data_IF_195387129815
#
_entry.id   IF_195387129815
#
_cell.length_a   1.000
_cell.length_b   1.000
_cell.length_c   1.000
_cell.angle_alpha   90.00
_cell.angle_beta   90.00
_cell.angle_gamma   90.00
#
_symmetry.space_group_name_H-M   'P 1'
#
loop_
_entity.id
_entity.type
_entity.pdbx_description
1 polymer ?
#
# COMPACT_ATOMS: atom_id res chain seq x y z
N UNK A 1 -11.84 45.06 -23.88
CA UNK A 1 -10.62 44.50 -24.01
C UNK A 1 -9.44 44.43 -23.49
N UNK A 2 -9.52 44.67 -22.48
CA UNK A 2 -8.24 44.97 -21.41
C UNK A 2 -7.36 43.79 -20.76
N UNK A 3 -6.34 43.21 -21.32
CA UNK A 3 -4.83 42.43 -21.59
C UNK A 3 -4.38 43.02 -19.93
N UNK A 4 -4.78 42.50 -19.06
CA UNK A 4 -3.98 41.56 -17.34
C UNK A 4 -2.93 41.12 -17.54
N UNK A 5 -1.31 41.63 -17.77
CA UNK A 5 -0.30 41.22 -17.98
C UNK A 5 0.04 41.22 -16.02
N UNK A 6 -0.05 40.11 -15.72
CA UNK A 6 0.62 39.32 -14.30
C UNK A 6 1.85 39.28 -14.13
N UNK A 7 2.63 40.26 -13.57
CA UNK A 7 3.68 40.16 -12.92
C UNK A 7 4.13 39.52 -11.45
N UNK A 8 4.68 38.68 -10.66
CA UNK A 8 4.43 38.05 -10.07
C UNK A 8 6.03 38.32 -8.71
N UNK A 9 5.07 39.23 -7.70
CA UNK A 9 6.01 39.15 -6.54
C UNK A 9 5.66 39.11 -5.48
N UNK A 10 6.73 38.53 -4.65
CA UNK A 10 6.76 38.53 -2.99
C UNK A 10 5.45 38.03 -2.06
N UNK A 11 5.27 36.61 -2.11
CA UNK A 11 4.83 35.99 -0.57
C UNK A 11 5.68 35.05 0.33
N UNK A 12 6.24 35.55 1.25
CA UNK A 12 7.17 34.83 2.00
C UNK A 12 6.21 33.33 2.37
N UNK A 13 7.26 32.63 2.04
CA UNK A 13 7.44 30.82 1.94
C UNK A 13 6.98 30.59 3.61
N UNK A 14 5.61 29.60 3.60
CA UNK A 14 5.69 28.58 5.04
C UNK A 14 6.04 27.50 3.99
N UNK A 15 7.30 26.97 4.77
CA UNK A 15 8.54 25.90 4.25
C UNK A 15 8.41 24.35 4.60
N UNK A 16 7.12 24.16 4.41
CA UNK A 16 6.42 22.60 5.08
C UNK A 16 6.38 21.40 3.90
N UNK A 17 6.69 21.93 2.53
CA UNK A 17 6.60 21.04 1.50
C UNK A 17 8.37 20.85 1.38
N UNK A 18 9.07 19.87 1.21
CA UNK A 18 10.21 19.54 1.09
C UNK A 18 10.64 19.73 -0.76
N UNK A 19 10.84 20.37 -0.76
CA UNK A 19 11.14 20.89 -2.43
C UNK A 19 11.94 19.46 -2.71
N UNK A 20 12.61 19.09 -2.54
CA UNK A 20 13.77 18.05 -2.33
C UNK A 20 13.18 16.51 -2.56
N UNK A 21 11.79 16.19 -2.55
CA UNK A 21 11.15 15.06 -2.84
C UNK A 21 10.96 14.95 -4.09
N UNK A 22 11.96 13.75 -4.85
CA UNK A 22 11.52 13.43 -6.02
C UNK A 22 9.98 13.53 -6.55
N UNK A 23 9.36 13.92 -8.00
CA UNK A 23 8.26 14.14 -8.14
C UNK A 23 7.31 14.76 -7.82
N UNK A 24 7.68 15.80 -7.14
CA UNK A 24 7.32 17.19 -6.22
C UNK A 24 7.24 17.95 -8.19
N UNK A 25 7.97 18.19 -8.81
CA UNK A 25 7.73 18.86 -10.05
C UNK A 25 6.81 18.09 -10.82
N UNK A 26 6.73 16.90 -10.93
CA UNK A 26 5.56 16.18 -11.69
C UNK A 26 4.24 16.64 -11.01
N UNK A 27 3.94 16.44 -9.83
CA UNK A 27 2.32 17.16 -8.63
C UNK A 27 2.78 18.69 -9.27
N UNK A 28 3.64 19.49 -9.50
CA UNK A 28 3.46 20.60 -9.55
C UNK A 28 2.90 20.98 -11.38
N UNK A 29 3.75 20.10 -11.95
CA UNK A 29 3.24 20.03 -13.56
C UNK A 29 1.77 19.87 -13.94
N UNK A 30 1.22 18.71 -12.95
CA UNK A 30 0.17 18.42 -13.37
C UNK A 30 -0.59 19.32 -12.61
N UNK A 31 -0.36 20.01 -11.71
CA UNK A 31 -1.52 21.04 -10.99
C UNK A 31 -1.57 22.51 -12.07
N UNK A 32 -0.30 22.65 -12.39
CA UNK A 32 -0.55 24.00 -13.41
C UNK A 32 -1.31 23.09 -14.89
N UNK A 33 -1.19 22.27 -14.90
CA UNK A 33 -1.69 21.56 -16.24
C UNK A 33 -3.70 21.29 -16.11
N UNK A 34 -4.17 20.88 -14.61
CA UNK A 34 -5.05 21.17 -14.25
C UNK A 34 -6.06 22.25 -14.22
N UNK A 35 -5.12 23.45 -13.53
CA UNK A 35 -5.45 25.17 -13.73
C UNK A 35 -5.56 25.64 -14.89
N UNK A 36 -4.76 25.27 -15.88
CA UNK A 36 -5.17 25.40 -17.26
C UNK A 36 -6.01 24.66 -17.59
N UNK A 37 -6.69 23.55 -18.01
CA UNK A 37 -7.52 22.97 -18.54
C UNK A 37 -9.14 23.55 -17.97
N UNK A 38 -9.40 24.38 -16.39
CA UNK A 38 -10.25 24.59 -15.80
C UNK A 38 -10.49 26.52 -16.27
N UNK A 39 -9.03 26.91 -16.40
CA UNK A 39 -9.13 28.29 -17.72
C UNK A 39 -9.72 28.30 -18.76
N UNK A 40 -9.06 27.15 -19.64
CA UNK A 40 -10.12 26.92 -21.08
C UNK A 40 -11.42 26.91 -20.70
N UNK A 41 -12.05 26.04 -19.97
CA UNK A 41 -13.21 25.76 -19.51
C UNK A 41 -14.45 26.76 -18.73
N UNK A 42 -13.50 27.48 -18.53
CA UNK A 42 -14.15 28.96 -18.03
C UNK A 42 -14.93 28.20 -16.22
N UNK A 43 -14.22 27.34 -15.97
CA UNK A 43 -14.53 26.77 -14.68
C UNK A 43 -13.62 27.38 -13.85
N UNK A 44 -14.16 28.24 -12.73
CA UNK A 44 -13.50 28.94 -11.34
C UNK A 44 -12.93 27.82 -10.32
N UNK A 45 -12.01 27.60 -9.52
CA UNK A 45 -11.32 26.79 -8.23
C UNK A 45 -12.53 26.80 -7.40
N UNK A 46 -13.42 27.52 -6.98
CA UNK A 46 -14.85 27.49 -6.42
C UNK A 46 -15.81 27.12 -6.84
N UNK A 47 -16.13 26.75 -8.23
CA UNK A 47 -16.74 25.81 -8.33
C UNK A 47 -16.61 24.68 -8.95
N UNK A 48 -15.08 24.01 -9.27
CA UNK A 48 -14.75 22.91 -8.99
C UNK A 48 -14.72 22.97 -7.90
N UNK A 49 -14.13 23.28 -6.44
CA UNK A 49 -14.38 23.11 -5.34
C UNK A 49 -15.77 22.79 -4.79
N UNK A 50 -17.03 23.35 -4.91
CA UNK A 50 -18.26 23.17 -4.89
C UNK A 50 -18.66 22.12 -5.47
N UNK A 51 -18.40 21.56 -6.98
CA UNK A 51 -18.92 20.08 -7.40
C UNK A 51 -18.28 18.56 -6.72
N UNK A 52 -16.98 19.22 -6.14
CA UNK A 52 -16.32 17.89 -5.41
C UNK A 52 -16.33 17.88 -4.38
N UNK A 53 -17.31 19.14 -3.50
CA UNK A 53 -17.49 19.07 -1.87
C UNK A 53 -16.05 18.83 -1.25
N UNK A 54 -15.29 19.64 -1.48
CA UNK A 54 -13.89 19.62 -1.38
C UNK A 54 -13.77 21.68 -0.83
N UNK A 55 -13.10 21.94 0.71
CA UNK A 55 -12.80 23.10 0.93
C UNK A 55 -11.89 23.80 -0.11
N UNK A 56 -12.57 24.97 -0.12
CA UNK A 56 -11.77 26.01 -1.44
C UNK A 56 -10.63 26.25 -0.91
N UNK A 57 -9.99 26.19 0.52
CA UNK A 57 -8.32 26.02 0.72
C UNK A 57 -7.82 25.12 0.38
N UNK A 58 -8.30 24.04 1.03
CA UNK A 58 -7.82 22.77 0.76
C UNK A 58 -7.54 22.42 -1.04
N UNK A 59 -8.67 22.84 -1.62
CA UNK A 59 -8.33 22.79 -3.19
C UNK A 59 -7.07 23.59 -4.00
N UNK A 60 -7.01 25.30 -3.28
CA UNK A 60 -6.00 25.77 -3.53
C UNK A 60 -4.82 25.77 -3.07
N UNK A 61 -4.48 24.95 -1.99
CA UNK A 61 -3.21 24.05 -1.66
C UNK A 61 -2.51 22.98 -2.68
N UNK A 62 -3.45 22.10 -3.25
CA UNK A 62 -3.18 21.16 -4.06
C UNK A 62 -2.77 21.62 -5.56
N UNK A 63 -3.73 22.68 -5.98
CA UNK A 63 -3.58 23.61 -7.21
C UNK A 63 -2.39 24.62 -7.11
N UNK A 64 -1.39 24.92 -5.97
CA UNK A 64 -0.56 25.44 -5.79
C UNK A 64 0.26 24.78 -5.25
N UNK A 65 0.56 23.77 -5.67
CA UNK A 65 1.74 22.88 -5.50
C UNK A 65 1.89 23.03 -3.62
N UNK A 66 1.23 23.50 -2.50
CA UNK A 66 1.85 23.30 -1.25
C UNK A 66 1.33 22.39 -0.59
N UNK A 67 0.47 21.26 -1.10
CA UNK A 67 0.41 19.85 -0.41
C UNK A 67 0.23 18.91 -1.51
N UNK A 68 -0.23 17.37 -0.91
CA UNK A 68 0.64 16.28 -1.71
C UNK A 68 -0.94 16.11 -2.30
N UNK A 69 -0.72 16.29 -3.86
CA UNK A 69 -2.15 15.93 -4.28
C UNK A 69 -2.51 14.78 -4.54
N UNK A 70 -4.15 14.34 -4.30
CA UNK A 70 -4.74 13.26 -4.15
C UNK A 70 -4.61 12.53 -5.60
N UNK A 71 -4.59 10.86 -5.88
CA UNK A 71 -5.25 10.58 -6.95
C UNK A 71 -6.78 10.74 -7.56
N UNK A 72 -7.38 10.66 -6.55
CA UNK A 72 -9.13 10.52 -6.68
C UNK A 72 -9.38 12.39 -7.19
N UNK A 73 -8.58 13.28 -6.23
CA UNK A 73 -8.83 14.06 -6.89
C UNK A 73 -8.19 14.90 -8.16
N UNK A 74 -7.50 14.19 -8.94
CA UNK A 74 -7.19 14.42 -10.13
C UNK A 74 -7.89 13.73 -10.93
N UNK A 75 -8.58 12.84 -10.60
CA UNK A 75 -9.44 12.03 -11.22
C UNK A 75 -10.80 12.46 -11.21
N UNK A 76 -11.56 12.40 -10.21
CA UNK A 76 -12.85 13.21 -9.84
C UNK A 76 -12.66 14.74 -10.88
N UNK A 77 -11.68 15.54 -11.12
CA UNK A 77 -11.56 16.67 -11.65
C UNK A 77 -11.40 16.49 -13.21
N UNK A 78 -10.96 15.47 -13.55
CA UNK A 78 -10.85 14.87 -14.92
C UNK A 78 -12.15 14.85 -15.48
N UNK A 79 -12.65 14.07 -14.62
CA UNK A 79 -14.66 13.59 -14.99
C UNK A 79 -15.19 14.91 -15.10
N UNK A 80 -15.26 15.69 -14.39
CA UNK A 80 -15.78 16.95 -14.22
C UNK A 80 -15.21 18.03 -15.56
N UNK A 81 -14.12 17.74 -15.80
CA UNK A 81 -13.74 18.42 -16.89
C UNK A 81 -13.82 17.69 -18.22
N UNK A 82 -14.23 16.58 -18.57
CA UNK A 82 -14.71 15.89 -19.30
C UNK A 82 -13.15 15.66 -20.43
N UNK A 83 -12.09 15.66 -19.56
CA UNK A 83 -10.31 14.90 -19.90
C UNK A 83 -10.44 13.64 -19.57
N UNK A 84 -9.60 12.79 -20.41
CA UNK A 84 -9.51 11.73 -20.22
C UNK A 84 -8.26 11.27 -19.00
N UNK A 85 -8.21 11.52 -17.86
CA UNK A 85 -7.08 11.33 -17.13
C UNK A 85 -6.04 10.69 -17.23
N UNK A 86 -5.66 9.90 -18.28
CA UNK A 86 -3.81 9.62 -19.00
C UNK A 86 -3.79 10.87 -19.84
N UNK A 87 -4.84 11.74 -20.33
CA UNK A 87 -4.32 12.39 -21.52
C UNK A 87 -4.15 13.74 -20.47
N UNK A 88 -4.31 13.96 -19.21
CA UNK A 88 -3.86 14.85 -18.35
C UNK A 88 -2.34 14.55 -17.83
N UNK A 89 -2.11 13.55 -17.47
CA UNK A 89 -0.59 13.23 -16.68
C UNK A 89 0.04 13.01 -17.91
N UNK A 90 0.18 12.90 -19.66
CA UNK A 90 1.03 12.71 -20.80
C UNK A 90 0.94 14.22 -20.71
N UNK A 91 0.66 15.19 -20.50
CA UNK A 91 0.39 16.90 -20.51
C UNK A 91 1.49 16.81 -19.68
N UNK A 92 1.50 16.49 -18.36
CA UNK A 92 2.15 16.79 -17.13
C UNK A 92 3.38 16.54 -17.22
N UNK A 93 3.54 15.50 -17.81
CA UNK A 93 5.06 14.93 -18.59
C UNK A 93 5.69 15.85 -19.14
N UNK A 94 4.76 15.99 -20.07
CA UNK A 94 5.42 17.22 -21.41
C UNK A 94 5.58 18.62 -20.94
N UNK A 95 4.71 18.99 -20.05
CA UNK A 95 5.52 20.37 -19.39
C UNK A 95 6.57 20.26 -18.41
N UNK A 96 6.64 19.11 -18.02
CA UNK A 96 8.03 18.58 -17.24
C UNK A 96 9.52 18.35 -17.49
N UNK A 97 9.06 18.37 -19.17
CA UNK A 97 10.58 17.62 -19.79
C UNK A 97 10.62 18.92 -20.91
N UNK A 98 9.63 19.98 -21.07
CA UNK A 98 9.78 21.37 -22.07
C UNK A 98 10.08 22.53 -21.01
N UNK A 99 9.59 22.15 -19.99
CA UNK A 99 9.59 24.04 -19.11
C UNK A 99 8.83 25.18 -19.62
N UNK A 100 8.28 24.39 -20.64
CA UNK A 100 7.16 25.46 -21.18
C UNK A 100 5.76 24.96 -21.49
N UNK A 101 4.65 25.80 -21.15
CA UNK A 101 3.13 25.22 -21.21
C UNK A 101 3.31 24.99 -22.98
N UNK A 102 3.19 23.34 -22.76
CA UNK A 102 2.68 23.35 -24.27
C UNK A 102 1.03 23.45 -24.25
N UNK A 103 0.75 24.51 -25.63
CA UNK A 103 -0.77 24.66 -25.79
C UNK A 103 -1.11 23.64 -26.71
N UNK A 104 -1.76 22.67 -26.15
CA UNK A 104 -2.38 21.30 -26.87
C UNK A 104 -3.75 21.85 -27.63
N UNK A 105 -3.65 22.17 -28.61
CA UNK A 105 -4.85 22.77 -29.56
C UNK A 105 -5.25 22.11 -30.23
N UNK A 106 -4.29 20.33 -29.92
CA UNK A 106 -5.01 19.22 -30.70
C UNK A 106 -6.48 18.55 -30.10
N UNK A 107 -7.07 17.83 -30.43
CA UNK A 107 -8.44 17.11 -29.80
C UNK A 107 -8.10 16.61 -28.65
N UNK A 108 -8.21 16.86 -27.49
CA UNK A 108 -8.38 15.91 -26.37
C UNK A 108 -9.27 14.83 -26.40
N UNK A 109 -9.20 13.80 -26.35
CA UNK A 109 -10.31 13.36 -26.16
C UNK A 109 -11.12 14.18 -25.37
N UNK A 110 -11.74 14.17 -26.07
CA UNK A 110 -13.47 14.96 -25.04
C UNK A 110 -14.17 14.21 -24.70
N UNK A 111 -14.36 13.76 -23.59
CA UNK A 111 -15.47 13.30 -23.23
C UNK A 111 -16.57 14.41 -22.47
N UNK A 112 -18.04 13.96 -23.12
CA UNK A 112 -18.78 14.88 -22.21
C UNK A 112 -18.58 15.15 -20.76
N UNK A 113 -18.55 16.53 -20.52
CA UNK A 113 -18.65 16.20 -18.43
C UNK A 113 -19.79 15.73 -18.03
N UNK A 114 -19.21 14.91 -17.14
CA UNK A 114 -19.64 13.90 -16.54
C UNK A 114 -20.64 14.41 -15.37
N UNK A 115 -21.88 13.86 -15.84
CA UNK A 115 -23.53 14.21 -15.14
C UNK A 115 -23.90 13.21 -14.18
N UNK A 116 -22.40 12.58 -13.30
CA UNK A 116 -22.26 12.82 -11.87
C UNK A 116 -22.69 13.14 -11.19
N UNK A 117 -23.06 12.84 -9.90
CA UNK A 117 -23.47 13.90 -8.65
C UNK A 117 -21.97 13.60 -7.94
N UNK A 118 -22.14 14.19 -6.86
CA UNK A 118 -20.93 15.09 -5.88
C UNK A 118 -20.21 13.32 -4.97
N UNK A 119 -21.49 12.38 -4.95
CA UNK A 119 -20.77 11.54 -3.94
C UNK A 119 -20.57 10.49 -4.85
N UNK A 120 -21.46 10.35 -6.22
CA UNK A 120 -20.86 9.18 -7.23
C UNK A 120 -19.44 9.46 -7.38
N UNK A 121 -19.02 10.77 -7.71
CA UNK A 121 -17.52 11.74 -8.35
C UNK A 121 -16.74 11.04 -6.97
N UNK A 122 -16.84 10.87 -5.98
CA UNK A 122 -16.24 10.78 -4.33
C UNK A 122 -15.84 8.99 -4.53
N UNK A 123 -16.97 8.09 -4.91
CA UNK A 123 -17.39 6.81 -4.54
C UNK A 123 -16.02 5.82 -5.83
N UNK A 124 -16.14 6.67 -7.38
CA UNK A 124 -15.30 6.53 -8.66
C UNK A 124 -14.03 6.61 -7.97
N UNK A 125 -13.88 7.92 -7.42
CA UNK A 125 -12.19 8.25 -7.04
C UNK A 125 -11.48 7.39 -5.95
N UNK A 126 -12.77 6.75 -5.20
CA UNK A 126 -11.93 5.95 -4.13
C UNK A 126 -11.96 4.45 -4.69
N UNK A 127 -12.85 3.79 -5.72
CA UNK A 127 -12.61 2.72 -6.64
C UNK A 127 -11.06 2.98 -7.34
N UNK A 128 -11.07 4.07 -7.97
CA UNK A 128 -9.95 4.30 -8.84
C UNK A 128 -8.73 4.39 -8.41
N UNK A 129 -8.33 4.94 -6.77
CA UNK A 129 -7.31 4.71 -6.12
C UNK A 129 -7.24 3.35 -6.09
N UNK A 130 -7.82 2.19 -5.48
CA UNK A 130 -8.21 0.53 -5.60
C UNK A 130 -7.63 -0.03 -6.47
N UNK A 131 -7.83 0.70 -7.87
CA UNK A 131 -7.64 0.31 -9.08
C UNK A 131 -6.18 0.75 -9.56
N UNK A 132 -5.37 1.62 -8.81
CA UNK A 132 -4.18 2.19 -9.20
C UNK A 132 -3.49 1.11 -8.07
N UNK A 133 -3.63 1.15 -6.70
CA UNK A 133 -3.25 0.48 -5.86
C UNK A 133 -2.69 -0.87 -6.08
N UNK A 134 -3.79 -1.64 -6.27
CA UNK A 134 -3.56 -2.94 -7.18
C UNK A 134 -2.95 -3.02 -8.23
N UNK A 135 -3.03 -1.91 -9.33
CA UNK A 135 -2.34 -2.08 -11.06
C UNK A 135 0.03 -1.89 -9.99
N UNK A 136 -0.60 -0.61 -9.43
CA UNK A 136 1.02 -0.42 -8.69
C UNK A 136 1.61 -1.92 -8.07
N UNK A 137 0.99 -2.71 -7.58
CA UNK A 137 1.09 -3.85 -6.75
C UNK A 137 1.78 -5.03 -7.89
N UNK A 138 0.85 -5.16 -8.93
CA UNK A 138 0.71 -6.49 -9.94
C UNK A 138 1.72 -6.02 -10.87
N UNK A 139 2.32 -4.71 -10.79
CA UNK A 139 3.36 -4.41 -11.72
C UNK A 139 4.93 -4.24 -10.98
N UNK A 140 4.59 -4.19 -9.69
CA UNK A 140 5.80 -4.74 -8.96
C UNK A 140 6.01 -5.98 -8.91
N UNK A 141 5.11 -7.13 -8.61
CA UNK A 141 5.16 -8.36 -8.69
C UNK A 141 6.07 -8.66 -9.59
N UNK A 142 5.25 -8.60 -10.62
CA UNK A 142 5.58 -9.17 -12.54
C UNK A 142 7.66 -8.19 -12.74
N UNK A 143 8.03 -7.70 -11.92
CA UNK A 143 9.24 -7.82 -12.07
C UNK A 143 9.89 -7.85 -10.71
N UNK A 144 9.21 -8.96 -9.88
CA UNK A 144 10.29 -9.23 -8.31
C UNK A 144 10.57 -8.40 -7.67
N UNK A 145 10.25 -6.86 -7.70
CA UNK A 145 10.55 -6.05 -6.25
C UNK A 145 9.04 -5.97 -5.95
N UNK A 146 9.41 -6.35 -4.18
CA UNK A 146 8.79 -6.26 -3.48
C UNK A 146 8.52 -4.19 -2.79
N UNK A 147 7.30 -4.68 -2.12
CA UNK A 147 6.80 -3.19 -1.61
C UNK A 147 8.01 -2.59 -0.62
N UNK A 148 8.72 -3.03 0.39
CA UNK A 148 9.82 -3.02 1.28
C UNK A 148 10.96 -2.51 0.04
N UNK A 149 11.38 -2.65 -0.76
CA UNK A 149 12.53 -2.63 -1.58
C UNK A 149 12.27 -1.64 -2.07
N UNK A 150 10.81 -1.09 -3.19
CA UNK A 150 10.86 0.13 -3.68
C UNK A 150 10.60 1.29 -2.57
N UNK A 151 9.73 1.06 -1.44
CA UNK A 151 9.74 2.17 -0.51
C UNK A 151 11.23 2.61 0.29
N UNK A 152 12.18 1.99 -0.06
CA UNK A 152 13.76 1.65 0.48
C UNK A 152 14.40 3.08 -0.55
N UNK A 153 14.20 2.60 -1.92
CA UNK A 153 14.91 2.80 -3.13
C UNK A 153 14.30 4.61 -3.30
N UNK A 154 13.05 4.99 -2.56
CA UNK A 154 12.27 5.62 -2.81
C UNK A 154 12.45 7.16 -1.28
N UNK A 155 13.05 6.07 -0.77
CA UNK A 155 13.47 7.17 1.03
C UNK A 155 12.02 6.99 1.54
N UNK A 156 11.66 6.26 1.44
CA UNK A 156 10.23 6.18 2.19
C UNK A 156 10.15 5.11 3.11
N UNK A 157 9.05 5.33 4.52
CA UNK A 157 9.07 4.29 5.69
C UNK A 157 8.54 2.69 4.41
N UNK A 158 8.71 1.72 4.81
CA UNK A 158 8.02 0.57 4.39
C UNK A 158 6.71 0.50 4.92
N UNK A 159 6.10 0.81 6.24
CA UNK A 159 5.28 0.99 6.67
C UNK A 159 4.28 2.04 5.80
N UNK A 160 4.34 3.15 4.95
CA UNK A 160 3.81 4.44 4.70
C UNK A 160 3.56 4.24 3.38
N UNK A 161 4.51 3.28 3.01
CA UNK A 161 4.55 3.05 1.20
C UNK A 161 3.64 1.51 1.24
N UNK A 162 3.13 0.97 2.43
CA UNK A 162 2.47 -0.45 2.72
C UNK A 162 0.81 0.27 2.42
N UNK A 163 0.74 1.01 3.68
CA UNK A 163 -1.03 1.92 3.63
C UNK A 163 -1.11 2.39 2.42
N UNK A 164 -0.24 3.21 1.40
CA UNK A 164 -0.70 3.62 0.18
C UNK A 164 -0.87 2.39 -0.87
N UNK A 165 0.17 1.65 -0.78
CA UNK A 165 -0.33 0.17 -2.04
C UNK A 165 -1.33 -0.55 -1.45
N UNK A 166 -1.33 -0.36 -0.17
CA UNK A 166 -3.26 -1.36 -0.09
C UNK A 166 -3.87 -0.65 -0.07
N UNK A 167 -4.37 0.37 -0.72
CA UNK A 167 -5.37 1.29 -0.59
C UNK A 167 -6.30 1.82 0.61
N UNK A 168 -5.62 1.54 1.39
CA UNK A 168 -5.54 1.93 2.84
C UNK A 168 -5.81 3.63 3.08
N UNK A 169 -4.86 4.06 2.37
CA UNK A 169 -4.48 5.63 2.62
C UNK A 169 -4.69 6.04 1.37
N UNK A 170 -5.35 7.38 1.12
CA UNK A 170 -5.26 8.11 -0.19
C UNK A 170 -3.61 8.13 -0.77
N UNK A 171 -3.58 7.65 -1.72
CA UNK A 171 -2.31 7.43 -2.96
C UNK A 171 -1.76 9.57 -3.16
N UNK A 172 -0.85 9.68 -2.84
CA UNK A 172 -0.20 11.23 -3.27
C UNK A 172 0.21 10.63 -4.46
N UNK A 173 -0.07 11.55 -6.37
CA UNK A 173 0.53 11.47 -7.20
C UNK A 173 1.70 11.30 -7.34
N UNK A 174 2.90 11.99 -6.62
CA UNK A 174 4.32 12.33 -6.40
C UNK A 174 4.46 10.67 -6.28
N UNK A 175 3.90 9.89 -5.46
CA UNK A 175 4.57 9.15 -4.68
C UNK A 175 4.29 7.51 -5.92
N UNK A 176 3.37 7.56 -6.62
CA UNK A 176 2.89 6.56 -7.67
C UNK A 176 4.23 7.10 -8.78
N UNK A 177 4.08 8.14 -9.28
CA UNK A 177 4.63 8.53 -10.27
C UNK A 177 6.21 8.24 -10.15
N UNK A 178 6.65 8.42 -8.85
CA UNK A 178 8.01 7.73 -8.49
C UNK A 178 8.01 6.71 -8.53
N UNK A 179 7.33 5.34 -8.25
CA UNK A 179 7.33 4.03 -8.27
C UNK A 179 6.95 3.82 -9.78
N UNK A 180 6.37 4.32 -10.55
CA UNK A 180 6.46 4.15 -12.06
C UNK A 180 7.65 4.56 -13.03
N UNK A 181 7.90 5.62 -12.41
CA UNK A 181 9.51 5.85 -13.01
C UNK A 181 10.68 4.60 -12.73
N UNK A 182 10.64 4.17 -11.23
CA UNK A 182 11.88 3.30 -10.41
C UNK A 182 11.24 1.86 -11.50
N UNK A 183 10.24 1.94 -12.09
CA UNK A 183 9.84 0.07 -12.79
C UNK A 183 10.00 0.46 -14.01
N UNK A 184 10.35 1.62 -14.86
CA UNK A 184 10.10 2.20 -16.06
C UNK A 184 8.29 1.57 -16.80
N UNK A 185 7.48 2.42 -15.88
CA UNK A 185 6.02 2.31 -16.31
C UNK A 185 5.68 3.36 -16.58
N UNK A 186 5.11 4.01 -17.89
CA UNK A 186 4.44 5.40 -18.05
C UNK A 186 3.67 5.50 -16.76
N UNK A 187 3.07 6.47 -16.20
CA UNK A 187 2.08 6.86 -15.76
C UNK A 187 0.95 6.97 -16.14
N UNK A 188 0.83 7.55 -17.52
CA UNK A 188 -0.41 7.40 -18.21
C UNK A 188 -1.24 5.82 -18.53
N UNK A 189 0.20 5.23 -18.55
CA UNK A 189 -0.54 3.62 -19.05
C UNK A 189 -1.10 2.68 -17.60
N UNK A 190 -0.71 3.59 -16.60
CA UNK A 190 -0.83 2.53 -15.20
C UNK A 190 -2.05 3.77 -15.20
N UNK A 191 -2.55 4.96 -15.37
CA UNK A 191 -4.18 5.36 -15.02
C UNK A 191 -4.78 4.68 -16.36
N UNK A 192 -4.36 4.70 -17.52
CA UNK A 192 -5.23 4.30 -18.54
C UNK A 192 -5.50 2.68 -17.87
N UNK A 193 -4.95 1.95 -17.76
CA UNK A 193 -5.30 0.28 -17.20
C UNK A 193 -6.18 0.58 -15.70
N UNK A 194 -5.94 1.67 -14.98
CA UNK A 194 -6.60 1.72 -13.44
C UNK A 194 -7.82 1.94 -13.53
N UNK A 195 -8.19 2.75 -15.11
CA UNK A 195 -9.59 3.86 -15.30
C UNK A 195 -10.25 2.24 -15.90
N UNK A 196 -9.76 1.17 -16.74
CA UNK A 196 -10.52 0.56 -17.67
C UNK A 196 -10.80 -0.66 -16.52
N UNK A 197 -10.36 -0.81 -15.56
CA UNK A 197 -10.81 -1.54 -14.14
C UNK A 197 -11.88 -1.43 -13.39
N UNK A 198 -12.11 0.05 -13.36
CA UNK A 198 -13.21 1.05 -12.25
C UNK A 198 -14.26 0.28 -12.33
N UNK A 199 -15.34 -0.26 -13.25
CA UNK A 199 -16.43 -1.00 -13.25
C UNK A 199 -16.47 -2.14 -12.91
N UNK A 200 -15.20 -2.80 -12.75
CA UNK A 200 -14.77 -4.63 -12.25
C UNK A 200 -14.73 -4.50 -11.10
N UNK A 201 -14.74 -3.28 -10.22
CA UNK A 201 -14.35 -3.59 -8.88
C UNK A 201 -15.96 -3.15 -8.09
N UNK A 202 -16.26 -4.49 -7.26
CA UNK A 202 -17.56 -4.83 -6.67
C UNK A 202 -17.89 -3.25 -5.68
N UNK A 203 -19.01 -3.10 -5.81
CA UNK A 203 -19.59 -1.73 -4.93
C UNK A 203 -19.56 -1.52 -3.46
N UNK A 204 -18.90 -3.40 -2.55
CA UNK A 204 -18.88 -3.08 -1.31
C UNK A 204 -17.64 -3.17 -1.20
N UNK A 205 -17.10 -2.22 -0.42
CA UNK A 205 -15.75 -2.33 0.36
C UNK A 205 -15.58 -3.83 1.21
N UNK A 206 -16.41 -4.25 1.69
CA UNK A 206 -16.11 -5.76 2.19
C UNK A 206 -15.78 -7.03 1.47
N UNK A 207 -16.70 -7.04 -0.10
CA UNK A 207 -16.15 -7.38 -0.78
C UNK A 207 -14.48 -7.10 -1.31
N UNK A 208 -14.36 -6.04 -1.31
CA UNK A 208 -12.66 -5.96 -2.02
C UNK A 208 -11.79 -6.51 -1.35
N UNK A 209 -12.04 -6.32 0.43
CA UNK A 209 -11.06 -7.39 0.91
C UNK A 209 -11.30 -8.78 0.31
N UNK A 210 -12.26 -9.45 0.39
CA UNK A 210 -12.30 -10.68 0.10
C UNK A 210 -11.63 -10.74 -1.42
N UNK A 211 -11.49 -10.37 -2.60
CA UNK A 211 -11.53 -9.74 -3.86
C UNK A 211 -10.39 -10.23 -4.02
N UNK A 212 -9.33 -9.18 -3.29
CA UNK A 212 -7.87 -9.15 -3.20
C UNK A 212 -7.39 -10.34 -2.10
N UNK A 213 -8.07 -10.95 -1.32
CA UNK A 213 -7.53 -11.53 -0.91
C UNK A 213 -7.48 -13.20 -1.92
N UNK A 214 -8.29 -13.18 -2.71
CA UNK A 214 -8.27 -14.60 -4.09
C UNK A 214 -7.69 -14.18 -5.44
N UNK A 215 -7.43 -12.87 -5.78
CA UNK A 215 -6.51 -12.20 -6.50
C UNK A 215 -5.17 -11.72 -6.57
N UNK A 216 -4.68 -12.33 -5.64
CA UNK A 216 -3.49 -12.05 -5.19
C UNK A 216 -2.48 -12.81 -6.60
N UNK A 217 -2.29 -12.79 -7.50
CA UNK A 217 -1.14 -12.72 -8.60
C UNK A 217 -0.03 -13.14 -8.09
N UNK A 218 0.27 -13.96 -7.28
CA UNK A 218 1.13 -15.13 -6.87
C UNK A 218 2.28 -14.62 -7.88
N UNK A 219 3.19 -14.26 -7.99
CA UNK A 219 4.51 -14.77 -8.46
C UNK A 219 4.81 -15.99 -7.52
N UNK A 220 4.30 -17.37 -8.02
CA UNK A 220 4.45 -18.28 -6.97
C UNK A 220 5.11 -18.63 -5.86
N UNK A 221 4.86 -17.92 -4.69
CA UNK A 221 4.97 -18.53 -3.34
C UNK A 221 4.36 -19.36 -3.27
N UNK A 222 5.07 -20.68 -3.67
CA UNK A 222 4.49 -22.13 -3.28
C UNK A 222 3.96 -21.79 -2.17
N UNK A 223 2.50 -22.47 -2.09
CA UNK A 223 1.63 -22.52 -0.93
C UNK A 223 2.42 -23.07 0.32
N UNK A 224 2.63 -23.13 1.25
CA UNK A 224 3.41 -23.89 2.28
C UNK A 224 2.79 -25.14 2.04
N UNK A 225 3.86 -26.22 1.88
CA UNK A 225 3.32 -27.87 2.35
C UNK A 225 2.86 -27.97 3.63
N UNK A 226 1.88 -28.54 3.55
CA UNK A 226 1.28 -29.12 5.01
C UNK A 226 2.65 -29.73 5.88
N UNK A 227 3.36 -30.54 5.77
CA UNK A 227 4.61 -30.82 6.36
C UNK A 227 5.14 -29.62 6.92
N UNK A 228 5.40 -28.57 6.24
CA UNK A 228 6.44 -26.99 6.88
C UNK A 228 5.40 -26.56 7.34
N UNK A 229 4.05 -26.45 7.22
CA UNK A 229 3.30 -25.69 8.30
C UNK A 229 3.12 -26.38 9.20
N UNK A 230 3.60 -27.88 9.58
CA UNK A 230 3.18 -28.31 10.31
C UNK A 230 4.58 -28.46 11.44
N UNK A 231 5.95 -28.49 10.77
CA UNK A 231 7.36 -28.29 11.05
C UNK A 231 7.18 -26.75 12.04
N UNK A 232 6.96 -25.57 11.40
CA UNK A 232 6.72 -24.09 12.20
C UNK A 232 5.68 -24.41 12.97
N UNK A 233 4.72 -25.05 12.77
CA UNK A 233 3.63 -24.86 13.72
C UNK A 233 4.40 -25.92 15.59
N UNK A 234 4.74 -26.81 15.45
CA UNK A 234 5.47 -27.58 16.29
C UNK A 234 6.87 -26.19 16.86
N UNK A 235 7.52 -25.59 16.24
CA UNK A 235 8.37 -24.59 16.41
C UNK A 235 7.31 -23.77 17.31
N UNK A 236 6.45 -23.53 16.88
CA UNK A 236 5.94 -21.94 17.84
C UNK A 236 5.41 -22.91 19.11
N UNK A 237 4.79 -24.03 19.00
CA UNK A 237 4.58 -24.48 20.17
C UNK A 237 5.74 -24.82 21.12
N UNK A 238 6.65 -25.38 21.07
CA UNK A 238 8.18 -25.22 21.51
C UNK A 238 8.28 -23.75 22.22
N UNK A 239 8.43 -23.26 21.26
CA UNK A 239 9.14 -21.66 21.62
C UNK A 239 7.71 -21.12 22.83
N UNK A 240 6.96 -21.18 22.90
CA UNK A 240 5.86 -20.68 23.96
C UNK A 240 6.15 -22.09 25.35
N UNK A 241 6.38 -22.60 24.97
CA UNK A 241 6.80 -23.68 26.12
C UNK A 241 5.39 -24.13 26.70
N UNK A 242 4.32 -24.31 24.96
CA UNK A 242 3.09 -25.03 25.07
C UNK A 242 3.11 -26.50 24.27
N UNK A 243 2.74 -27.53 24.97
CA UNK A 243 2.17 -29.04 25.08
C UNK A 243 1.21 -28.78 23.88
N UNK A 244 0.95 -30.28 23.15
CA UNK A 244 -0.13 -29.79 22.13
C UNK A 244 -1.39 -29.85 22.58
N UNK A 245 -1.92 -30.05 23.87
CA UNK A 245 -2.75 -30.06 24.89
C UNK A 245 -3.09 -28.60 24.64
N UNK A 246 -2.19 -27.59 25.81
CA UNK A 246 -2.67 -26.31 25.69
C UNK A 246 -2.10 -25.62 24.42
N UNK A 247 -1.61 -26.05 23.34
CA UNK A 247 -1.48 -25.34 22.75
C UNK A 247 -2.72 -25.25 21.69
N UNK A 248 -3.57 -25.83 21.26
CA UNK A 248 -5.02 -26.48 20.95
C UNK A 248 -5.74 -25.73 21.76
N UNK A 249 -6.04 -25.84 23.07
CA UNK A 249 -6.78 -24.86 23.54
C UNK A 249 -7.05 -23.17 23.72
N UNK A 250 -5.37 -23.07 23.54
CA UNK A 250 -5.52 -21.38 23.17
C UNK A 250 -6.10 -20.95 21.78
N UNK A 251 -5.36 -21.75 20.69
CA UNK A 251 -6.04 -21.64 19.40
C UNK A 251 -7.43 -21.73 19.38
N UNK A 252 -8.32 -22.83 20.15
CA UNK A 252 -9.32 -23.12 19.91
C UNK A 252 -10.30 -21.96 20.51
N UNK A 253 -9.98 -21.49 21.61
CA UNK A 253 -10.41 -19.87 22.27
C UNK A 253 -10.11 -18.99 21.31
N UNK A 254 -9.29 -18.72 20.51
CA UNK A 254 -8.56 -17.64 19.54
C UNK A 254 -9.71 -17.79 18.14
N UNK A 255 -9.96 -19.07 17.68
CA UNK A 255 -10.82 -19.45 16.78
C UNK A 255 -12.56 -19.20 16.61
N UNK A 256 -12.64 -19.39 18.37
CA UNK A 256 -14.06 -19.15 18.02
C UNK A 256 -14.32 -17.06 18.69
N UNK A 257 -13.40 -16.79 18.92
CA UNK A 257 -13.57 -15.21 19.33
C UNK A 257 -13.58 -15.02 17.41
N UNK A 258 -13.19 -15.24 16.65
CA UNK A 258 -13.24 -14.95 15.03
C UNK A 258 -14.35 -16.11 14.31
N UNK A 259 -15.37 -16.67 15.13
CA UNK A 259 -16.83 -17.39 14.83
C UNK A 259 -16.22 -18.49 13.08
N UNK A 260 -14.85 -19.10 14.38
CA UNK A 260 -13.92 -20.34 13.59
C UNK A 260 -14.14 -20.94 14.35
N UNK A 261 -14.24 -22.72 14.06
CA UNK A 261 -14.12 -23.46 14.79
C UNK A 261 -13.26 -24.43 14.19
N UNK A 262 -12.38 -25.17 14.69
CA UNK A 262 -11.60 -26.12 15.31
C UNK A 262 -11.66 -27.10 16.09
N UNK A 263 -11.75 -28.78 15.64
CA UNK A 263 -11.93 -29.61 16.29
C UNK A 263 -10.20 -30.28 16.79
N UNK A 264 -10.76 -31.02 17.65
CA UNK A 264 -9.61 -31.89 18.21
C UNK A 264 -8.95 -32.80 17.11
N UNK A 265 -9.32 -33.48 16.61
CA UNK A 265 -8.86 -34.41 15.23
C UNK A 265 -8.25 -33.08 13.97
N UNK A 266 -9.12 -32.08 13.67
CA UNK A 266 -8.48 -31.38 12.90
C UNK A 266 -7.31 -30.85 13.14
N UNK A 267 -6.86 -30.28 14.77
CA UNK A 267 -5.87 -29.70 15.07
C UNK A 267 -4.70 -31.02 14.72
N UNK A 268 -5.28 -32.40 15.43
CA UNK A 268 -4.29 -33.29 15.48
C UNK A 268 -3.45 -33.55 13.93
N UNK A 269 -4.56 -33.72 13.05
CA UNK A 269 -3.85 -33.50 11.63
C UNK A 269 -3.37 -32.37 10.79
N UNK A 270 -3.35 -31.49 11.16
CA UNK A 270 -2.98 -30.31 10.83
C UNK A 270 -1.15 -30.26 11.48
N UNK A 271 -0.83 -30.60 12.85
CA UNK A 271 -0.10 -30.60 13.40
C UNK A 271 0.33 -32.46 13.03
N UNK A 272 0.27 -33.19 12.13
CA UNK A 272 0.87 -34.24 11.79
C UNK A 272 1.35 -34.03 10.00
N UNK A 273 0.73 -33.08 9.84
CA UNK A 273 0.98 -32.38 8.50
C UNK A 273 0.13 -33.18 7.70
N UNK A 274 -0.34 -33.90 7.67
CA UNK A 274 -1.62 -34.80 7.01
C UNK A 274 -2.49 -34.03 6.05
N UNK A 275 -3.15 -32.66 6.43
CA UNK A 275 -3.83 -31.46 6.03
C UNK A 275 -3.27 -30.46 5.96
N UNK A 276 -3.50 -29.23 4.63
CA UNK A 276 -3.21 -28.29 5.19
C UNK A 276 -4.72 -27.57 5.52
N UNK A 277 -4.49 -26.48 7.03
CA UNK A 277 -5.41 -26.09 7.57
C UNK A 277 -5.86 -24.85 6.58
N UNK A 278 -7.63 -24.76 6.40
CA UNK A 278 -8.07 -23.62 6.27
C UNK A 278 -7.48 -22.13 6.61
N UNK A 279 -7.49 -21.21 6.02
CA UNK A 279 -6.85 -20.04 5.56
C UNK A 279 -7.48 -19.19 7.22
N UNK A 280 -8.55 -19.57 7.30
CA UNK A 280 -8.93 -18.89 8.67
C UNK A 280 -8.61 -19.42 9.66
N UNK A 281 -8.18 -20.78 10.07
CA UNK A 281 -8.08 -21.48 10.80
C UNK A 281 -5.98 -21.33 11.05
N UNK A 282 -5.30 -20.62 9.97
CA UNK A 282 -4.04 -20.43 10.11
C UNK A 282 -4.06 -18.76 11.02
N UNK A 283 -4.74 -18.15 10.71
CA UNK A 283 -5.24 -17.10 10.95
C UNK A 283 -5.64 -16.93 12.47
N UNK A 284 -6.06 -17.99 12.85
CA UNK A 284 -6.71 -18.25 14.37
C UNK A 284 -5.48 -18.57 15.13
N UNK A 285 -5.00 -19.02 14.25
CA UNK A 285 -3.30 -20.09 14.75
C UNK A 285 -2.17 -19.02 15.11
N UNK A 286 -1.70 -18.20 14.41
CA UNK A 286 -1.06 -17.25 14.29
C UNK A 286 -1.56 -15.39 15.40
N UNK A 287 -2.54 -15.74 15.04
CA UNK A 287 -3.34 -14.80 16.74
C UNK A 287 -2.54 -15.25 17.82
N UNK A 288 -3.83 -16.62 17.94
CA UNK A 288 -3.25 -17.51 19.35
C UNK A 288 -1.95 -17.72 20.29
N UNK A 289 -1.01 -18.08 18.94
CA UNK A 289 0.60 -18.17 19.32
C UNK A 289 1.47 -17.01 19.11
N UNK A 290 0.99 -15.44 18.72
CA UNK A 290 1.27 -14.47 18.57
C UNK A 290 2.77 -14.48 17.49
N UNK A 291 2.41 -15.21 16.60
CA UNK A 291 3.26 -15.35 15.38
C UNK A 291 2.64 -14.24 14.49
N UNK A 292 3.62 -13.99 13.31
CA UNK A 292 3.42 -13.35 11.69
C UNK A 292 2.74 -14.10 11.06
N UNK A 293 1.57 -14.06 10.20
CA UNK A 293 0.49 -14.61 9.70
C UNK A 293 1.22 -15.38 8.35
N UNK A 294 2.41 -14.77 7.72
CA UNK A 294 3.42 -14.97 6.59
C UNK A 294 4.49 -16.07 6.53
N UNK A 295 4.26 -15.65 8.29
CA UNK A 295 5.40 -17.04 8.43
C UNK A 295 4.70 -18.87 8.52
N UNK A 296 3.47 -18.81 8.31
CA UNK A 296 2.22 -20.07 8.88
C UNK A 296 1.91 -19.89 7.16
N UNK A 297 1.70 -19.15 6.56
CA UNK A 297 1.79 -19.43 4.82
C UNK A 297 2.48 -18.57 3.80
N UNK A 298 3.63 -18.34 3.90
CA UNK A 298 4.67 -17.97 2.64
C UNK A 298 5.62 -19.14 3.05
N UNK A 299 6.01 -19.53 1.87
CA UNK A 299 7.50 -20.07 1.43
C UNK A 299 8.78 -18.96 1.68
N UNK A 300 8.83 -17.88 2.70
CA UNK A 300 9.80 -17.18 2.41
C UNK A 300 10.85 -17.76 3.87
N UNK A 301 12.17 -17.74 3.00
CA UNK A 301 13.16 -18.05 3.41
C UNK A 301 13.79 -17.34 4.96
N UNK A 302 13.99 -15.70 4.34
CA UNK A 302 14.29 -14.89 5.35
C UNK A 302 13.47 -14.32 6.01
N UNK A 303 12.03 -14.78 6.04
CA UNK A 303 11.00 -14.59 7.16
C UNK A 303 10.90 -15.79 8.01
N UNK A 304 10.96 -16.92 7.25
CA UNK A 304 11.50 -18.10 8.43
C UNK A 304 12.59 -18.25 9.16
N UNK A 305 13.74 -17.76 8.81
CA UNK A 305 15.05 -17.36 9.34
C UNK A 305 15.39 -16.93 9.87
N UNK A 306 14.31 -15.18 10.38
CA UNK A 306 14.26 -14.59 11.37
C UNK A 306 13.02 -14.64 12.21
N UNK A 307 12.23 -15.52 11.41
CA UNK A 307 10.75 -16.00 13.21
C UNK A 307 11.32 -17.01 13.86
N UNK A 308 12.46 -17.76 13.16
CA UNK A 308 13.39 -18.99 14.08
C UNK A 308 14.36 -18.24 14.99
N UNK A 309 15.01 -17.14 14.79
CA UNK A 309 16.26 -16.45 15.09
C UNK A 309 15.46 -15.95 16.49
N UNK A 310 14.35 -15.50 15.93
CA UNK A 310 14.06 -14.62 17.47
C UNK A 310 13.33 -15.53 18.34
N UNK A 311 12.91 -16.88 17.86
CA UNK A 311 12.16 -18.02 18.22
C UNK A 311 13.58 -18.23 19.47
N UNK A 312 14.70 -18.57 18.93
CA UNK A 312 16.17 -19.29 19.34
C UNK A 312 16.59 -18.27 20.65
N UNK A 313 16.47 -16.76 20.35
CA UNK A 313 16.85 -15.50 20.79
C UNK A 313 15.68 -15.70 22.35
N UNK A 314 14.60 -15.68 22.29
CA UNK A 314 13.47 -15.72 23.01
C UNK A 314 13.90 -17.08 24.19
N UNK A 315 13.91 -18.27 23.76
CA UNK A 315 14.47 -19.56 24.40
C UNK A 315 16.45 -19.28 25.32
N UNK A 316 17.10 -18.78 24.66
CA UNK A 316 18.33 -18.53 25.61
C UNK A 316 18.08 -17.48 26.78
N UNK A 317 17.50 -16.35 26.26
CA UNK A 317 17.42 -15.23 27.16
C UNK A 317 16.03 -15.97 28.46
N UNK A 318 15.25 -16.33 28.02
CA UNK A 318 14.18 -17.08 29.44
C UNK A 318 15.50 -18.63 30.35
N UNK A 319 16.21 -19.28 29.62
CA UNK A 319 17.31 -19.96 30.67
C UNK A 319 18.29 -19.05 31.24
N UNK A 320 18.85 -18.06 30.62
CA UNK A 320 19.71 -16.76 31.35
C UNK A 320 18.69 -16.05 32.28
N UNK A 321 17.48 -16.17 32.92
CA UNK A 321 16.61 -15.17 33.44
C UNK A 321 16.38 -13.97 33.19
N UNK A 322 16.71 -13.66 31.59
CA UNK A 322 16.23 -12.04 31.26
C UNK A 322 14.92 -11.85 30.99
N UNK A 323 14.44 -11.68 31.62
CA UNK A 323 12.83 -11.13 31.68
C UNK A 323 12.14 -10.39 30.26
N UNK A 324 13.35 -9.13 30.06
CA UNK A 324 13.02 -8.47 29.03
C UNK A 324 14.44 -7.62 28.11
N UNK A 325 13.96 -8.35 26.66
CA UNK A 325 14.84 -7.74 25.77
C UNK A 325 14.22 -6.90 25.13
N UNK A 326 15.08 -5.29 25.18
CA UNK A 326 14.70 -4.71 24.99
C UNK A 326 14.64 -4.15 23.25
N UNK A 327 14.83 -5.29 22.49
CA UNK A 327 15.08 -5.25 20.85
C UNK A 327 14.16 -6.22 20.50
N UNK A 328 12.59 -6.41 21.18
CA UNK A 328 11.47 -6.79 20.88
C UNK A 328 10.95 -5.43 19.84
N UNK A 329 11.07 -5.16 18.72
CA UNK A 329 10.47 -4.09 17.86
C UNK A 329 11.44 -3.53 16.85
N UNK A 330 12.97 -3.77 17.06
CA UNK A 330 13.91 -3.43 15.91
C UNK A 330 14.08 -4.34 15.07
N UNK A 331 14.18 -4.24 13.71
CA UNK A 331 14.19 -4.60 12.63
C UNK A 331 15.56 -5.33 12.52
N UNK A 332 16.74 -6.26 13.27
CA UNK A 332 17.42 -7.54 13.56
C UNK A 332 17.06 -8.59 12.37
N UNK A 333 18.42 -8.18 11.62
CA UNK A 333 18.79 -9.27 11.05
C UNK A 333 18.75 -10.85 11.58
N UNK A 334 18.06 -12.17 10.79
CA UNK A 334 18.29 -13.79 11.37
C UNK A 334 19.31 -13.72 12.11
N UNK A 335 20.73 -13.49 11.43
CA UNK A 335 22.03 -13.34 11.72
C UNK A 335 22.71 -12.68 12.78
N UNK A 336 22.01 -11.46 13.14
CA UNK A 336 22.35 -10.33 14.60
C UNK A 336 21.55 -10.93 15.52
N UNK A 337 20.09 -11.76 15.32
CA UNK A 337 19.59 -12.00 16.51
C UNK A 337 19.72 -13.48 16.96
N UNK A 338 21.18 -14.60 15.66
CA UNK A 338 21.21 -15.34 16.41
C UNK A 338 22.66 -15.04 17.16
N UNK A 339 23.50 -13.98 16.71
CA UNK A 339 24.25 -13.51 17.26
C UNK A 339 24.02 -13.42 18.99
N UNK A 340 23.06 -12.25 19.08
CA UNK A 340 22.76 -11.89 20.32
C UNK A 340 22.53 -13.48 20.80
N UNK A 341 21.80 -13.98 20.91
CA UNK A 341 21.50 -15.32 21.41
C UNK A 341 22.67 -16.21 22.14
N UNK A 342 23.79 -16.53 20.97
CA UNK A 342 24.89 -16.98 21.16
C UNK A 342 26.24 -16.22 22.20
N UNK A 343 25.83 -15.04 22.42
CA UNK A 343 26.37 -14.08 23.15
C UNK A 343 25.62 -14.39 25.52
N UNK A 344 24.29 -13.67 24.64
CA UNK A 344 23.47 -14.72 26.19
C UNK A 344 24.15 -15.69 26.48
N UNK A 345 23.91 -17.36 25.52
CA UNK A 345 24.38 -17.97 26.61
C UNK A 345 25.76 -18.29 26.51
N UNK A 346 26.63 -17.22 26.51
CA UNK A 346 27.71 -17.66 26.70
C UNK A 346 28.06 -16.68 28.21
N UNK A 347 27.15 -16.26 28.81
CA UNK A 347 27.25 -15.45 30.22
C UNK A 347 27.22 -16.17 31.56
N UNK A 348 28.34 -16.66 31.72
CA UNK A 348 28.03 -17.03 33.43
C UNK A 348 26.72 -17.29 34.22
N UNK A 349 26.58 -18.21 34.79
CA UNK A 349 25.15 -18.38 35.86
C UNK A 349 25.14 -17.57 36.86
#
# INVERSE_FOLDING_TARGET
>A
MEQYIYTPNDVKYSSDVNVDEPGASFAEALAAEQKWQLRGLSISGSALAGMLQIGTRTLTQWLNGRNKIPFAFVYSACLVTGIKPSSLFKLAERRLKKSEPSLVSGNLERTEPSTLTPDELRTRGVRFIQCISAELRTQLAARDISVRQIALRLGKAPAVAGEWLSGKKVIPVHFAYNVCKAIDLPIAELVDRAEARIDLYPEDDDEVVRTETFSRGESPCSALSSNETSRRLRALLELKGMDEGSGYEAVRDRAMKRRVTIDRAEWDTVLEGTTAPDRKVIVAIADALGAPLDYLTVDDEEVTARVEAEAALARVAAKAGVKNIAARGTRLSAETLREIANLIGRLPK
#
